data_IF_883430760748
#
_entry.id   IF_883430760748
#
_cell.length_a   1.000
_cell.length_b   1.000
_cell.length_c   1.000
_cell.angle_alpha   90.00
_cell.angle_beta   90.00
_cell.angle_gamma   90.00
#
_symmetry.space_group_name_H-M   'P 1'
#
loop_
_entity.id
_entity.type
_entity.pdbx_description
1 polymer ?
#
# COMPACT_ATOMS: atom_id res chain seq x y z
N UNK A 1 8.62 -16.63 -6.68
CA UNK A 1 10.05 -16.53 -5.77
C UNK A 1 9.80 -16.24 -4.63
N UNK A 2 9.73 -17.89 -3.74
CA UNK A 2 9.85 -18.19 -2.37
C UNK A 2 10.70 -17.60 -1.60
N UNK A 3 10.64 -16.49 -0.44
CA UNK A 3 11.44 -15.44 -0.04
C UNK A 3 12.41 -17.16 1.21
N UNK A 4 13.39 -16.56 0.92
CA UNK A 4 15.13 -17.60 1.20
C UNK A 4 15.20 -17.32 2.43
N UNK A 5 14.20 -16.39 3.38
CA UNK A 5 14.69 -16.62 4.94
C UNK A 5 14.52 -18.38 5.06
N UNK A 6 15.45 -18.70 5.58
CA UNK A 6 15.14 -20.73 6.69
C UNK A 6 15.39 -19.68 7.66
N UNK A 7 15.33 -21.48 8.93
CA UNK A 7 15.17 -21.02 10.04
C UNK A 7 17.21 -21.09 9.92
N UNK A 8 17.76 -21.42 9.74
CA UNK A 8 19.86 -22.20 9.59
C UNK A 8 19.84 -20.37 8.87
N UNK A 9 19.39 -19.68 7.90
CA UNK A 9 19.66 -18.69 7.95
C UNK A 9 19.41 -17.40 9.05
N UNK A 10 18.23 -16.97 9.82
CA UNK A 10 18.34 -16.54 10.48
C UNK A 10 19.05 -16.81 11.62
N UNK A 11 19.87 -17.89 11.96
CA UNK A 11 20.81 -18.70 13.29
C UNK A 11 21.85 -17.97 12.20
N UNK A 12 22.52 -17.99 11.26
CA UNK A 12 23.48 -17.49 10.41
C UNK A 12 23.42 -16.03 10.86
N UNK A 13 22.55 -15.15 10.35
CA UNK A 13 22.51 -13.79 10.59
C UNK A 13 22.55 -13.55 12.28
N UNK A 14 21.97 -14.46 12.85
CA UNK A 14 22.03 -13.71 14.61
C UNK A 14 23.56 -13.99 14.91
N UNK A 15 24.00 -15.25 14.29
CA UNK A 15 25.57 -15.56 14.79
C UNK A 15 26.33 -13.94 14.53
N UNK A 16 26.27 -13.90 13.23
CA UNK A 16 27.00 -12.54 12.36
C UNK A 16 26.93 -11.39 13.39
N UNK A 17 25.69 -10.98 13.82
CA UNK A 17 25.41 -9.69 14.53
C UNK A 17 25.72 -9.61 16.01
N UNK A 18 26.16 -11.37 16.48
CA UNK A 18 26.76 -11.53 17.71
C UNK A 18 28.30 -11.10 17.60
N UNK A 19 28.79 -11.42 16.39
CA UNK A 19 30.26 -11.23 16.19
C UNK A 19 30.55 -9.90 15.97
N UNK A 20 29.79 -9.08 15.49
CA UNK A 20 29.81 -7.74 15.16
C UNK A 20 29.66 -6.83 16.10
N UNK A 21 28.44 -6.65 17.22
CA UNK A 21 28.37 -6.07 17.93
C UNK A 21 28.80 -6.85 19.39
N UNK A 22 29.04 -7.90 19.59
CA UNK A 22 29.54 -8.53 20.66
C UNK A 22 28.48 -9.36 21.39
N UNK A 23 28.19 -10.11 22.40
CA UNK A 23 27.25 -11.17 22.89
C UNK A 23 26.90 -10.42 24.38
N UNK A 24 27.88 -9.83 24.81
CA UNK A 24 27.59 -8.98 26.03
C UNK A 24 26.51 -7.64 25.62
N UNK A 25 26.68 -7.14 24.44
CA UNK A 25 25.87 -5.57 23.73
C UNK A 25 24.25 -5.89 23.46
N UNK A 26 24.39 -7.15 22.13
CA UNK A 26 23.30 -7.31 22.01
C UNK A 26 22.06 -7.69 23.04
N UNK A 27 21.89 -7.92 24.18
CA UNK A 27 20.63 -7.97 25.26
C UNK A 27 20.38 -6.56 25.46
N UNK A 28 21.04 -5.81 25.77
CA UNK A 28 20.97 -4.07 26.09
C UNK A 28 20.72 -3.48 25.03
N UNK A 29 21.30 -3.80 23.76
CA UNK A 29 20.28 -3.49 22.32
C UNK A 29 18.62 -3.98 22.08
N UNK A 30 18.59 -5.46 22.68
CA UNK A 30 17.29 -6.14 22.55
C UNK A 30 16.47 -5.68 23.77
N UNK A 31 16.77 -5.47 24.78
CA UNK A 31 16.21 -4.86 25.50
C UNK A 31 15.32 -3.26 25.54
N UNK A 32 16.17 -2.41 24.52
CA UNK A 32 16.26 -1.00 24.37
C UNK A 32 14.87 -1.25 23.17
N UNK A 33 15.13 -1.71 22.02
CA UNK A 33 14.12 -2.72 21.59
C UNK A 33 12.90 -2.79 21.77
N UNK A 34 13.04 -4.02 23.06
CA UNK A 34 11.68 -4.14 23.50
C UNK A 34 10.96 -3.64 24.47
N UNK A 35 11.60 -2.47 24.74
CA UNK A 35 10.70 -0.84 25.49
C UNK A 35 10.37 -0.27 24.29
N UNK A 36 10.41 -0.22 23.41
CA UNK A 36 10.11 0.95 22.72
C UNK A 36 8.91 0.09 21.76
N UNK A 37 9.66 -1.52 21.56
CA UNK A 37 7.63 -2.31 21.09
C UNK A 37 6.65 -2.36 21.92
N UNK A 38 6.95 -2.29 23.53
CA UNK A 38 5.78 -2.42 24.60
C UNK A 38 5.05 -0.95 24.30
N UNK A 39 6.29 0.37 24.16
CA UNK A 39 5.25 1.44 24.51
C UNK A 39 4.72 1.75 23.00
N UNK A 40 4.94 1.49 21.71
CA UNK A 40 4.71 0.81 20.76
C UNK A 40 3.26 0.50 20.58
N UNK A 41 3.33 -0.64 21.47
CA UNK A 41 2.31 -1.58 21.90
C UNK A 41 1.17 -0.86 22.72
N UNK A 42 1.49 0.21 23.58
CA UNK A 42 0.67 0.94 24.48
C UNK A 42 0.14 1.63 23.77
N UNK A 43 0.98 2.90 22.81
CA UNK A 43 0.35 3.85 22.35
C UNK A 43 -1.19 3.21 20.97
N UNK A 44 -0.60 2.15 20.70
CA UNK A 44 -1.74 1.35 19.74
C UNK A 44 -2.84 0.97 19.91
N UNK A 45 -2.51 0.29 21.35
CA UNK A 45 -4.27 0.02 22.47
C UNK A 45 -4.82 1.55 22.49
N UNK A 46 -4.02 2.65 23.20
CA UNK A 46 -5.21 3.55 23.51
C UNK A 46 -5.61 4.36 22.50
N UNK A 47 -4.45 4.65 21.34
CA UNK A 47 -5.31 5.25 20.42
C UNK A 47 -6.53 4.56 19.71
N UNK A 48 -6.34 2.68 19.75
CA UNK A 48 -7.44 2.02 19.37
C UNK A 48 -8.84 2.67 20.43
N UNK A 49 -8.62 2.20 21.64
CA UNK A 49 -9.33 2.79 22.45
C UNK A 49 -10.03 4.68 22.17
N UNK A 50 -9.43 5.31 22.32
CA UNK A 50 -10.17 6.43 21.93
C UNK A 50 -10.70 7.05 20.65
N UNK A 51 -10.33 5.86 19.65
CA UNK A 51 -10.84 5.88 18.15
C UNK A 51 -12.43 5.43 18.57
N UNK A 52 -12.40 4.25 19.54
CA UNK A 52 -13.41 3.25 19.17
C UNK A 52 -14.33 4.29 20.22
N UNK A 53 -14.62 4.98 21.23
CA UNK A 53 -14.74 5.81 22.13
C UNK A 53 -15.41 7.27 21.50
N UNK A 54 -14.86 7.82 20.26
CA UNK A 54 -15.07 8.87 19.95
C UNK A 54 -15.72 8.41 18.25
N UNK A 55 -15.41 7.55 17.50
CA UNK A 55 -16.60 7.32 16.36
C UNK A 55 -17.14 6.27 16.73
N UNK A 56 -17.74 5.55 17.90
CA UNK A 56 -18.66 4.68 18.21
C UNK A 56 -18.07 3.22 17.92
N UNK A 57 -18.81 2.32 18.22
CA UNK A 57 -18.87 0.39 18.40
C UNK A 57 -18.74 0.66 16.79
N UNK A 58 -19.16 0.89 15.57
CA UNK A 58 -18.81 1.04 13.94
C UNK A 58 -17.81 0.99 13.79
N UNK A 59 -16.52 1.38 14.32
CA UNK A 59 -15.22 0.43 13.67
C UNK A 59 -14.65 -0.57 13.62
N UNK A 60 -15.54 -1.28 14.60
CA UNK A 60 -15.13 -3.05 14.49
C UNK A 60 -15.19 -3.02 13.27
N UNK A 61 -16.34 -2.48 12.93
CA UNK A 61 -16.81 -3.05 11.13
C UNK A 61 -16.22 -1.90 10.00
N UNK A 62 -15.53 -0.97 10.47
CA UNK A 62 -14.33 -0.42 9.20
C UNK A 62 -13.13 -1.22 8.95
N UNK A 63 -13.69 -2.31 8.05
CA UNK A 63 -12.51 -2.33 6.93
C UNK A 63 -11.60 -2.30 6.80
N UNK A 64 -10.65 -3.19 7.86
CA UNK A 64 -9.45 -3.53 8.12
C UNK A 64 -9.10 -4.44 6.87
N UNK A 65 -10.33 -5.97 6.84
CA UNK A 65 -10.05 -6.57 5.63
C UNK A 65 -10.20 -5.72 4.15
N UNK A 66 -10.64 -4.90 3.95
CA UNK A 66 -10.44 -3.96 2.15
C UNK A 66 -9.06 -3.54 2.34
N UNK A 67 -8.03 -2.79 3.87
CA UNK A 67 -7.00 -2.29 3.66
C UNK A 67 -5.58 -3.60 3.82
N UNK A 68 -6.33 -5.25 3.82
CA UNK A 68 -5.59 -6.10 3.46
C UNK A 68 -5.16 -6.05 1.91
N UNK A 69 -4.12 -6.31 1.85
CA UNK A 69 -3.20 -6.22 0.56
C UNK A 69 -3.54 -8.08 -0.04
N UNK A 70 -3.65 -8.63 0.60
CA UNK A 70 -3.96 -10.09 0.20
C UNK A 70 -5.30 -10.50 -0.02
N UNK A 71 -6.38 -9.78 0.57
CA UNK A 71 -7.65 -9.73 0.53
C UNK A 71 -7.94 -9.27 -0.78
N UNK A 72 -7.08 -8.28 -1.92
CA UNK A 72 -7.48 -7.69 -3.43
C UNK A 72 -8.11 -8.63 -4.03
N UNK A 73 -8.94 -9.32 -3.56
CA UNK A 73 -9.67 -10.78 -4.46
C UNK A 73 -9.79 -10.39 -6.12
N UNK A 74 -9.05 -10.83 -6.93
CA UNK A 74 -9.09 -10.36 -8.38
C UNK A 74 -10.61 -10.48 -9.17
N UNK A 75 -11.51 -11.77 -8.23
CA UNK A 75 -12.28 -12.52 -8.94
C UNK A 75 -13.75 -11.48 -8.77
N UNK A 76 -13.50 -10.65 -7.87
CA UNK A 76 -14.64 -9.76 -7.54
C UNK A 76 -14.60 -8.43 -8.02
N UNK A 77 -13.80 -8.37 -8.80
CA UNK A 77 -13.17 -6.89 -9.94
C UNK A 77 -14.02 -7.71 -11.17
N UNK A 78 -13.91 -9.16 -11.52
CA UNK A 78 -14.17 -9.76 -12.41
C UNK A 78 -15.39 -10.25 -12.68
N UNK A 79 -16.24 -10.33 -11.35
CA UNK A 79 -17.81 -10.35 -11.01
C UNK A 79 -18.30 -9.24 -11.32
N UNK A 80 -17.51 -7.82 -10.23
CA UNK A 80 -18.19 -6.63 -10.58
C UNK A 80 -18.53 -6.68 -11.92
N UNK A 81 -17.26 -6.75 -12.96
CA UNK A 81 -17.36 -6.22 -14.48
C UNK A 81 -18.62 -7.24 -15.18
N UNK A 82 -18.48 -8.30 -14.85
CA UNK A 82 -19.13 -9.20 -15.58
C UNK A 82 -20.75 -9.20 -15.18
N UNK A 83 -21.62 -8.79 -13.83
CA UNK A 83 -23.09 -8.40 -13.61
C UNK A 83 -23.22 -7.19 -13.40
N UNK A 84 -22.20 -6.21 -13.71
CA UNK A 84 -22.79 -4.85 -14.49
C UNK A 84 -23.06 -4.74 -15.49
N UNK A 85 -22.07 -5.60 -16.62
CA UNK A 85 -22.83 -6.04 -17.97
C UNK A 85 -24.22 -6.35 -18.18
N UNK A 86 -24.44 -6.99 -17.21
CA UNK A 86 -26.39 -7.74 -17.53
C UNK A 86 -27.47 -6.20 -17.32
N UNK A 87 -27.15 -5.02 -17.04
CA UNK A 87 -28.20 -3.83 -17.05
C UNK A 87 -27.27 -2.91 -17.87
N UNK A 88 -27.15 -3.25 -19.40
CA UNK A 88 -27.11 -1.97 -20.18
C UNK A 88 -27.88 -2.72 -21.55
N UNK A 89 -28.99 -1.75 -22.08
CA UNK A 89 -29.69 -2.68 -23.46
C UNK A 89 -29.08 -2.36 -24.28
N UNK A 90 -28.69 -3.88 -25.23
CA UNK A 90 -28.16 -3.81 -26.46
C UNK A 90 -27.50 -2.59 -27.27
N UNK A 91 -26.37 -2.33 -27.95
CA UNK A 91 -26.16 -1.17 -28.66
C UNK A 91 -25.20 -1.95 -29.80
N UNK A 92 -25.59 -2.64 -30.57
CA UNK A 92 -24.87 -3.11 -32.22
C UNK A 92 -23.60 -3.19 -32.20
N UNK A 93 -23.24 -4.24 -32.34
CA UNK A 93 -22.01 -5.23 -32.81
C UNK A 93 -21.77 -4.49 -34.51
N UNK A 94 -20.75 -3.74 -34.53
CA UNK A 94 -19.58 -3.70 -35.67
C UNK A 94 -18.88 -5.11 -35.94
N UNK A 95 -18.88 -5.51 -36.96
CA UNK A 95 -18.50 -6.83 -37.80
C UNK A 95 -16.42 -6.57 -37.51
N UNK A 96 -15.57 -7.70 -37.80
CA UNK A 96 -14.68 -8.13 -37.22
C UNK A 96 -13.97 -7.05 -38.46
N UNK A 97 -12.94 -6.31 -38.42
CA UNK A 97 -11.86 -5.41 -39.50
C UNK A 97 -10.44 -6.09 -38.78
N UNK A 98 -10.17 -7.13 -39.70
CA UNK A 98 -8.68 -7.56 -39.48
C UNK A 98 -7.93 -6.66 -39.55
N UNK A 99 -7.16 -5.77 -38.40
CA UNK A 99 -6.49 -4.44 -38.17
C UNK A 99 -5.43 -4.83 -37.42
N UNK A 100 -4.20 -4.68 -38.14
CA UNK A 100 -2.60 -5.33 -37.49
C UNK A 100 -2.68 -4.49 -36.00
N UNK A 101 -1.75 -5.29 -34.63
CA UNK A 101 -1.92 -4.32 -33.56
C UNK A 101 -0.95 -2.87 -33.24
N UNK A 102 -1.82 -1.96 -34.26
CA UNK A 102 -1.01 -0.61 -33.55
C UNK A 102 -0.93 -0.62 -32.23
N UNK A 103 -0.41 -0.40 -31.73
CA UNK A 103 0.01 -0.34 -30.28
C UNK A 103 -0.63 0.81 -29.41
N UNK A 104 -1.64 1.18 -29.50
CA UNK A 104 -2.34 2.29 -28.89
C UNK A 104 -1.53 2.78 -27.47
N UNK A 105 -0.74 3.03 -27.13
CA UNK A 105 -0.13 3.38 -26.06
C UNK A 105 -1.11 4.85 -25.30
N UNK A 106 -1.55 4.33 -23.94
CA UNK A 106 -2.77 5.87 -23.87
C UNK A 106 -1.31 6.69 -23.77
N UNK A 107 -1.52 7.90 -24.73
CA UNK A 107 -1.07 9.53 -24.56
C UNK A 107 -1.71 9.88 -23.19
N UNK A 108 -0.53 9.59 -22.34
CA UNK A 108 -1.12 10.56 -20.91
C UNK A 108 0.12 11.35 -21.18
N UNK A 109 -0.32 12.49 -22.05
CA UNK A 109 -0.09 13.63 -22.33
C UNK A 109 -0.45 14.84 -21.35
N UNK A 110 -0.11 14.59 -20.04
CA UNK A 110 0.10 15.59 -18.87
C UNK A 110 0.46 16.99 -19.63
N UNK A 111 -0.26 17.55 -19.92
CA UNK A 111 0.21 18.87 -20.92
C UNK A 111 0.82 19.19 -19.27
N UNK A 112 2.46 20.15 -19.28
CA UNK A 112 3.27 20.33 -18.35
C UNK A 112 2.83 21.79 -19.05
N UNK A 113 2.27 22.50 -17.86
CA UNK A 113 2.18 24.24 -18.22
C UNK A 113 3.77 24.44 -18.66
N UNK A 114 4.09 25.12 -19.48
CA UNK A 114 5.33 25.67 -20.09
C UNK A 114 5.45 26.98 -19.22
N UNK A 115 6.22 26.87 -18.40
CA UNK A 115 6.67 28.30 -17.96
C UNK A 115 7.91 28.89 -18.40
N UNK A 116 7.43 30.67 -19.08
CA UNK A 116 8.52 30.98 -20.24
C UNK A 116 8.48 32.28 -18.55
N UNK A 117 9.64 33.50 -19.26
CA UNK A 117 9.71 34.71 -18.71
C UNK A 117 8.37 35.48 -18.79
N UNK A 118 7.91 35.48 -20.06
CA UNK A 118 6.32 35.72 -20.21
C UNK A 118 5.12 35.14 -19.98
N UNK A 119 5.19 34.19 -19.24
CA UNK A 119 4.21 33.19 -18.70
C UNK A 119 4.95 32.88 -17.02
N UNK A 120 5.19 33.46 -15.95
CA UNK A 120 5.76 32.68 -14.78
C UNK A 120 4.41 31.85 -13.66
N UNK A 121 5.35 30.94 -13.14
CA UNK A 121 4.35 30.20 -12.73
C UNK A 121 3.54 30.96 -11.56
N UNK A 122 2.43 30.20 -10.89
CA UNK A 122 1.68 30.65 -9.81
C UNK A 122 2.73 30.91 -8.72
N UNK A 123 1.73 32.03 -7.85
CA UNK A 123 2.59 32.17 -6.93
C UNK A 123 2.11 31.31 -5.79
N UNK A 124 2.83 30.43 -4.84
CA UNK A 124 2.26 30.15 -4.11
C UNK A 124 2.69 31.18 -2.20
N UNK A 125 1.31 31.17 -2.05
CA UNK A 125 0.75 31.96 -0.06
C UNK A 125 1.67 31.17 0.61
N UNK A 126 2.05 30.12 0.75
CA UNK A 126 1.86 29.14 2.12
C UNK A 126 3.55 28.76 2.19
N UNK A 127 4.47 29.52 1.16
CA UNK A 127 6.01 29.73 1.29
C UNK A 127 6.54 31.16 2.29
N UNK A 128 6.13 30.78 3.61
CA UNK A 128 7.02 31.90 4.79
C UNK A 128 7.74 31.04 6.15
#
# INVERSE_FOLDING_TARGET
MQFGITFEKLLLIGLIAVLLVGPERLPRYAESVAKLARRAGEFLRDTKSRVRDEMGPEIDDVDWRRLDPRQYDPRRIIRDALFEDDNTPARATPTPVVAEPAVVKPDSRVVRPDFSRDNPPPYDPEST
#
